data_IF_763816600519
#
_entry.id   IF_763816600519
#
_cell.length_a   1.000
_cell.length_b   1.000
_cell.length_c   1.000
_cell.angle_alpha   90.00
_cell.angle_beta   90.00
_cell.angle_gamma   90.00
#
_symmetry.space_group_name_H-M   'P 1'
#
loop_
_entity.id
_entity.type
_entity.pdbx_description
1 polymer ?
#
# COMPACT_ATOMS: atom_id res chain seq x y z
N UNK A 1 -48.45 22.03 -13.83
CA UNK A 1 -46.92 22.46 -14.53
C UNK A 1 -45.87 23.02 -13.36
N UNK A 2 -46.49 23.44 -12.35
CA UNK A 2 -45.23 24.18 -11.14
C UNK A 2 -45.13 22.85 -10.49
N UNK A 3 -45.94 22.23 -10.26
CA UNK A 3 -45.75 20.53 -9.25
C UNK A 3 -44.69 19.83 -9.87
N UNK A 4 -44.48 19.81 -11.41
CA UNK A 4 -43.73 18.78 -12.25
C UNK A 4 -42.47 19.40 -12.30
N UNK A 5 -42.39 20.56 -12.60
CA UNK A 5 -40.82 21.62 -12.12
C UNK A 5 -40.56 21.27 -11.15
N UNK A 6 -41.13 21.26 -9.90
CA UNK A 6 -40.44 20.69 -8.06
C UNK A 6 -39.94 19.73 -8.22
N UNK A 7 -40.81 18.42 -8.66
CA UNK A 7 -40.12 17.17 -8.52
C UNK A 7 -39.11 17.08 -9.24
N UNK A 8 -38.72 17.21 -10.73
CA UNK A 8 -37.81 17.47 -11.29
C UNK A 8 -36.73 17.98 -10.78
N UNK A 9 -36.65 19.72 -10.34
CA UNK A 9 -35.46 20.02 -9.82
C UNK A 9 -35.03 19.28 -8.21
N UNK A 10 -35.68 18.92 -7.69
CA UNK A 10 -35.57 17.81 -6.40
C UNK A 10 -34.80 16.51 -6.90
N UNK A 11 -35.05 16.14 -8.24
CA UNK A 11 -34.28 14.94 -8.69
C UNK A 11 -33.04 14.79 -9.11
N UNK A 12 -33.14 16.14 -9.92
CA UNK A 12 -31.45 16.98 -10.41
C UNK A 12 -30.81 16.96 -9.10
N UNK A 13 -31.11 18.10 -8.50
CA UNK A 13 -30.30 18.37 -6.74
C UNK A 13 -29.95 16.60 -6.47
N UNK A 14 -30.67 16.02 -6.05
CA UNK A 14 -30.56 14.48 -5.94
C UNK A 14 -29.40 13.53 -6.55
N UNK A 15 -29.22 13.93 -7.46
CA UNK A 15 -28.72 13.18 -8.29
C UNK A 15 -27.21 13.71 -8.48
N UNK A 16 -26.79 15.29 -8.09
CA UNK A 16 -26.08 16.24 -8.09
C UNK A 16 -24.95 15.71 -6.61
N UNK A 17 -25.49 14.88 -5.98
CA UNK A 17 -24.99 14.74 -4.46
C UNK A 17 -23.99 13.46 -4.53
N UNK A 18 -24.50 12.42 -5.67
CA UNK A 18 -23.44 11.28 -5.80
C UNK A 18 -22.27 11.59 -6.69
N UNK A 19 -21.04 11.24 -5.46
CA UNK A 19 -19.76 10.78 -6.05
C UNK A 19 -19.47 9.54 -5.97
N UNK A 20 -18.67 9.72 -7.55
CA UNK A 20 -17.81 8.16 -7.59
C UNK A 20 -17.03 8.37 -6.73
N UNK A 21 -17.12 7.20 -5.97
CA UNK A 21 -15.83 6.91 -5.07
C UNK A 21 -15.24 6.01 -5.83
N UNK A 22 -14.03 6.23 -6.44
CA UNK A 22 -12.96 5.60 -6.95
C UNK A 22 -11.85 5.49 -6.26
N UNK A 23 -11.70 4.94 -5.27
CA UNK A 23 -10.57 4.00 -3.91
C UNK A 23 -9.61 3.63 -4.78
N UNK A 24 -8.93 3.96 -4.84
CA UNK A 24 -7.28 3.13 -5.15
C UNK A 24 -6.84 1.81 -4.40
N UNK A 25 -6.40 0.75 -5.05
CA UNK A 25 -5.98 -0.76 -4.45
C UNK A 25 -4.92 -0.07 -3.38
N UNK A 26 -4.60 -0.12 -2.15
CA UNK A 26 -4.21 0.02 -1.15
C UNK A 26 -3.18 -1.29 -0.75
N UNK A 27 -2.39 -1.48 -1.10
CA UNK A 27 -1.25 -3.04 -0.33
C UNK A 27 -0.26 -1.96 0.82
N UNK A 28 -0.25 -3.39 1.91
CA UNK A 28 0.40 -3.24 3.04
C UNK A 28 2.14 -3.95 2.48
N UNK A 29 3.24 -4.16 2.00
CA UNK A 29 4.06 -5.14 2.08
C UNK A 29 4.87 -5.26 3.59
N UNK A 30 4.91 -6.05 4.02
CA UNK A 30 5.52 -6.14 5.61
C UNK A 30 6.83 -7.38 4.99
N UNK A 31 8.18 -6.53 5.35
CA UNK A 31 9.01 -7.61 5.62
C UNK A 31 9.80 -7.65 6.49
N UNK A 32 9.58 -9.21 6.77
CA UNK A 32 10.37 -9.69 8.11
C UNK A 32 11.80 -9.31 7.94
N UNK A 33 12.76 -8.73 8.73
CA UNK A 33 14.49 -8.47 9.07
C UNK A 33 14.64 -8.92 9.89
N UNK A 34 13.88 -9.96 10.70
CA UNK A 34 14.28 -10.62 12.03
C UNK A 34 15.43 -11.72 12.04
N UNK A 35 16.08 -12.12 13.12
CA UNK A 35 17.04 -13.01 12.97
C UNK A 35 16.97 -14.25 12.13
N UNK A 36 16.01 -15.19 11.65
CA UNK A 36 16.17 -16.02 10.74
C UNK A 36 16.24 -15.66 9.43
N UNK A 37 16.30 -14.33 9.16
CA UNK A 37 16.26 -13.85 7.56
C UNK A 37 17.65 -13.61 7.34
N UNK A 38 18.51 -13.44 8.20
CA UNK A 38 20.40 -13.69 8.01
C UNK A 38 20.84 -15.15 7.87
N UNK A 39 19.63 -16.50 8.02
CA UNK A 39 19.90 -17.70 7.41
C UNK A 39 20.65 -17.51 6.18
N UNK A 40 21.43 -18.37 5.82
CA UNK A 40 22.25 -18.62 4.13
C UNK A 40 21.56 -19.39 3.11
N UNK A 41 21.00 -19.09 1.68
CA UNK A 41 20.33 -19.31 1.02
C UNK A 41 21.38 -19.53 -0.52
N UNK A 42 22.13 -20.59 -0.82
CA UNK A 42 23.15 -20.35 -1.87
C UNK A 42 24.41 -19.35 -1.58
N UNK A 43 24.28 -19.37 -0.18
CA UNK A 43 25.30 -18.57 0.10
C UNK A 43 24.99 -16.90 0.02
N UNK A 44 23.71 -16.25 0.02
CA UNK A 44 23.12 -15.29 0.26
C UNK A 44 22.32 -15.20 1.41
N UNK A 45 21.81 -14.02 2.46
CA UNK A 45 21.72 -13.90 3.13
C UNK A 45 20.02 -13.84 3.21
N UNK A 46 18.60 -14.48 3.42
CA UNK A 46 17.20 -14.31 2.58
C UNK A 46 17.28 -13.10 2.88
N UNK A 47 17.87 -12.15 3.96
CA UNK A 47 17.10 -10.88 3.28
C UNK A 47 17.29 -10.09 2.23
N UNK A 48 18.88 -10.49 1.87
CA UNK A 48 19.13 -10.03 0.20
C UNK A 48 18.30 -10.62 -0.41
N UNK A 49 17.74 -11.54 -0.85
CA UNK A 49 17.35 -12.30 -1.48
C UNK A 49 15.78 -11.75 -1.73
N UNK A 50 15.21 -11.90 -0.26
CA UNK A 50 13.71 -10.88 -0.15
C UNK A 50 13.54 -9.27 -0.33
N UNK A 51 15.00 -8.41 -0.54
CA UNK A 51 15.17 -7.05 -0.86
C UNK A 51 15.14 -7.05 -2.45
N UNK A 52 15.75 -8.16 -3.18
CA UNK A 52 15.86 -8.17 -4.24
C UNK A 52 14.56 -8.41 -5.46
N UNK A 53 14.15 -9.44 -4.52
CA UNK A 53 12.33 -10.14 -5.03
C UNK A 53 11.52 -9.08 -5.11
N UNK A 54 11.74 -8.27 -3.76
CA UNK A 54 10.91 -6.95 -3.57
C UNK A 54 10.93 -6.04 -4.94
N UNK A 55 12.07 -5.69 -4.91
CA UNK A 55 12.69 -4.65 -5.85
C UNK A 55 12.03 -4.87 -7.43
N UNK A 56 11.97 -6.09 -7.84
CA UNK A 56 11.32 -7.08 -9.00
C UNK A 56 9.94 -6.91 -8.71
N UNK A 57 9.40 -7.21 -7.84
CA UNK A 57 7.99 -6.79 -8.01
C UNK A 57 7.23 -5.49 -8.45
N UNK A 58 8.20 -4.66 -7.43
CA UNK A 58 7.85 -3.24 -7.51
C UNK A 58 8.13 -2.73 -8.50
N UNK A 59 8.44 -3.07 -9.78
CA UNK A 59 8.38 -2.39 -11.28
C UNK A 59 7.54 -2.65 -12.28
N UNK A 60 6.49 -3.54 -11.46
CA UNK A 60 5.91 -4.00 -12.36
C UNK A 60 4.28 -3.20 -11.71
N UNK A 61 4.36 -2.84 -10.45
CA UNK A 61 3.21 -2.30 -9.94
C UNK A 61 2.72 -1.04 -10.39
N UNK A 62 0.91 -1.04 -11.03
CA UNK A 62 0.61 0.11 -11.33
C UNK A 62 0.60 1.56 -10.49
N UNK A 63 1.22 3.05 -11.29
CA UNK A 63 0.80 4.11 -10.83
C UNK A 63 0.43 4.03 -9.06
N UNK A 64 -1.18 3.68 -9.82
CA UNK A 64 -2.39 4.55 -9.23
C UNK A 64 -2.73 3.23 -8.23
N UNK A 65 -1.93 2.60 -7.48
CA UNK A 65 -2.05 1.48 -6.65
C UNK A 65 -0.82 2.15 -5.55
N UNK A 66 -1.55 2.17 -4.27
CA UNK A 66 -0.78 3.03 -3.05
C UNK A 66 -0.41 1.81 -2.01
N UNK A 67 0.98 2.14 -2.41
CA UNK A 67 2.04 0.75 -1.55
C UNK A 67 2.43 1.21 -0.36
N UNK A 68 2.03 0.48 0.70
CA UNK A 68 2.95 0.75 1.81
C UNK A 68 4.01 -0.24 2.33
N UNK A 69 5.01 0.16 2.95
CA UNK A 69 6.31 -0.61 3.47
C UNK A 69 5.85 -0.59 4.70
N UNK A 70 6.36 -1.92 5.69
CA UNK A 70 6.65 -1.94 7.08
C UNK A 70 7.73 -2.90 7.39
N UNK A 71 8.56 -2.77 8.07
CA UNK A 71 9.45 -3.47 8.65
C UNK A 71 9.15 -3.98 9.80
N UNK A 72 9.72 -5.60 9.92
CA UNK A 72 9.68 -6.08 11.60
C UNK A 72 10.92 -6.89 11.99
N UNK A 73 11.32 -6.84 12.90
CA UNK A 73 12.68 -7.02 13.29
C UNK A 73 13.91 -6.74 12.82
N UNK A 74 13.87 -5.32 12.40
CA UNK A 74 14.97 -4.94 11.73
C UNK A 74 15.49 -3.74 12.51
N UNK A 75 15.82 -3.35 14.02
CA UNK A 75 16.60 -2.71 14.46
C UNK A 75 16.76 -3.32 16.19
N UNK A 76 15.98 -4.52 16.53
CA UNK A 76 16.18 -5.04 17.76
C UNK A 76 15.70 -5.76 17.81
N UNK A 77 16.96 -7.36 18.08
CA UNK A 77 16.88 -8.89 17.72
C UNK A 77 15.70 -9.60 19.14
N UNK A 78 15.29 -10.17 18.97
CA UNK A 78 13.82 -10.84 19.12
C UNK A 78 12.72 -9.52 19.98
N UNK A 79 13.02 -8.65 19.76
CA UNK A 79 11.73 -7.37 20.12
C UNK A 79 10.51 -7.65 19.25
N UNK A 80 9.14 -8.08 19.76
CA UNK A 80 8.49 -8.36 18.85
C UNK A 80 7.37 -7.48 18.48
N UNK A 81 7.91 -6.23 19.60
CA UNK A 81 7.88 -4.67 19.23
C UNK A 81 8.39 -3.58 17.95
N UNK A 82 9.33 -4.26 17.79
CA UNK A 82 10.24 -4.02 16.42
C UNK A 82 9.08 -4.15 15.13
N UNK A 83 8.22 -3.57 15.22
CA UNK A 83 7.41 -2.85 14.02
C UNK A 83 7.26 -1.36 13.86
N UNK A 84 7.58 -1.50 12.17
CA UNK A 84 7.53 0.07 12.08
C UNK A 84 6.92 0.28 10.31
N UNK A 85 6.24 1.28 10.57
CA UNK A 85 5.86 1.70 8.95
C UNK A 85 6.56 2.45 8.30
N UNK A 86 7.59 2.44 7.50
CA UNK A 86 8.40 3.22 6.93
C UNK A 86 7.97 4.28 5.87
N UNK A 87 7.20 3.50 4.63
CA UNK A 87 6.40 4.46 3.95
C UNK A 87 5.17 3.99 4.06
N UNK A 88 3.93 4.80 4.27
CA UNK A 88 2.56 5.48 3.87
C UNK A 88 2.15 4.61 2.77
N UNK A 89 0.91 3.90 2.58
CA UNK A 89 0.35 3.99 1.19
C UNK A 89 0.10 5.45 1.06
N UNK A 90 0.27 5.43 -0.17
CA UNK A 90 0.02 6.39 -0.94
C UNK A 90 0.37 6.77 -2.49
N UNK A 91 -0.48 7.49 -3.18
CA UNK A 91 -0.13 6.93 -4.78
C UNK A 91 1.17 7.57 -4.99
N UNK A 92 2.00 6.44 -5.95
CA UNK A 92 3.47 6.76 -6.35
C UNK A 92 4.08 6.32 -5.35
N UNK A 93 4.03 5.92 -4.04
CA UNK A 93 4.74 5.61 -3.17
C UNK A 93 5.77 4.39 -3.37
N UNK A 94 5.46 3.59 -4.00
CA UNK A 94 6.58 2.58 -4.62
C UNK A 94 7.67 2.84 -5.18
N UNK A 95 8.35 4.14 -5.55
CA UNK A 95 9.18 4.11 -5.96
C UNK A 95 9.71 4.78 -4.38
N UNK A 96 9.43 4.85 -3.23
CA UNK A 96 9.85 5.09 -2.09
C UNK A 96 10.40 4.07 -1.38
N UNK A 97 10.06 2.74 -2.02
CA UNK A 97 10.47 1.77 -1.43
C UNK A 97 11.82 0.85 -2.39
N UNK A 98 13.05 1.52 -2.17
CA UNK A 98 14.11 0.97 -2.95
C UNK A 98 15.24 0.29 -1.71
#
# INVERSE_FOLDING_TARGET
>A
MMRLARSVATAILLLSTTTLGLAANKVIIILDASGSMWAQIDGRPKLEIARESLRTVLQSVPADDEIGFMAYGHRQKGSCEDIELIVPPQAGSASAIS
#
